data_IF_225356957468
#
_entry.id   IF_225356957468
#
_cell.length_a   1.000
_cell.length_b   1.000
_cell.length_c   1.000
_cell.angle_alpha   90.00
_cell.angle_beta   90.00
_cell.angle_gamma   90.00
#
_symmetry.space_group_name_H-M   'P 1'
#
loop_
_entity.id
_entity.type
_entity.pdbx_description
1 polymer ?
#
# COMPACT_ATOMS: atom_id res chain seq x y z
N UNK A 1 -8.53 19.21 1.36
CA UNK A 1 -7.80 17.61 1.29
C UNK A 1 -6.66 17.11 1.23
N UNK A 2 -6.13 17.00 2.49
CA UNK A 2 -4.71 16.68 2.94
C UNK A 2 -4.28 15.68 1.94
N UNK A 3 -2.61 15.78 1.50
CA UNK A 3 -2.13 15.04 0.61
C UNK A 3 -1.69 13.86 1.43
N UNK A 4 -2.60 12.31 1.45
CA UNK A 4 -1.71 11.42 2.15
C UNK A 4 -0.89 10.54 1.46
N UNK A 5 0.47 11.40 0.66
CA UNK A 5 1.29 10.79 0.29
C UNK A 5 2.43 11.80 0.87
N UNK A 6 3.92 11.12 1.04
CA UNK A 6 4.96 12.02 1.11
C UNK A 6 5.85 11.93 -0.16
N UNK A 7 6.92 12.34 0.05
CA UNK A 7 8.00 12.32 -1.63
C UNK A 7 8.95 11.47 -0.66
N UNK A 8 9.36 10.60 -1.27
CA UNK A 8 10.57 9.52 -1.05
C UNK A 8 12.10 10.21 -1.49
N UNK A 9 13.23 10.14 -0.56
CA UNK A 9 14.44 10.74 -1.27
C UNK A 9 14.64 10.33 -2.39
N UNK A 10 14.56 8.66 -2.59
CA UNK A 10 15.10 8.21 -4.12
C UNK A 10 13.58 8.62 -4.93
N UNK A 11 13.29 9.97 -4.53
CA UNK A 11 11.66 10.35 -5.85
C UNK A 11 10.70 9.56 -5.52
N UNK A 12 9.72 9.80 -6.17
CA UNK A 12 8.23 9.44 -6.13
C UNK A 12 7.61 9.74 -4.88
N UNK A 13 6.25 8.83 -4.57
CA UNK A 13 5.36 8.84 -3.95
C UNK A 13 5.14 8.08 -2.63
N UNK A 14 4.96 7.78 -1.17
CA UNK A 14 4.76 7.10 -0.54
C UNK A 14 3.87 7.60 0.55
N UNK A 15 2.94 6.34 1.14
CA UNK A 15 1.85 6.49 2.14
C UNK A 15 2.85 7.39 3.41
N UNK A 16 1.75 8.77 3.73
CA UNK A 16 2.26 9.12 4.87
C UNK A 16 2.58 8.55 6.59
N UNK A 17 2.02 7.29 6.51
CA UNK A 17 1.84 6.53 7.50
C UNK A 17 3.15 5.74 7.42
N UNK A 18 3.61 5.51 6.07
CA UNK A 18 4.83 3.99 5.63
C UNK A 18 5.82 5.21 6.64
N UNK A 19 5.61 6.80 5.71
CA UNK A 19 6.95 7.22 5.69
C UNK A 19 7.13 7.36 7.55
N UNK A 20 6.09 7.92 8.03
CA UNK A 20 6.42 7.81 9.53
C UNK A 20 6.73 6.83 10.40
N UNK A 21 6.25 5.78 9.64
CA UNK A 21 6.92 3.66 10.43
C UNK A 21 8.43 3.69 10.10
N UNK A 22 8.46 4.18 8.98
CA UNK A 22 10.09 4.47 8.58
C UNK A 22 10.95 5.09 9.45
N UNK A 23 10.49 6.31 9.59
CA UNK A 23 11.14 7.05 10.83
C UNK A 23 11.40 6.48 11.98
N UNK A 24 10.38 6.00 12.50
CA UNK A 24 9.97 4.79 13.45
C UNK A 24 10.77 3.76 13.90
N UNK A 25 10.81 3.33 12.84
CA UNK A 25 12.13 1.89 13.13
C UNK A 25 13.73 1.75 12.43
N UNK A 26 13.59 3.51 12.40
CA UNK A 26 15.00 4.10 11.77
C UNK A 26 15.52 3.52 10.92
N UNK A 27 14.97 3.65 9.85
CA UNK A 27 14.80 2.61 8.26
C UNK A 27 15.15 4.00 7.50
N UNK A 28 15.76 3.92 6.12
CA UNK A 28 15.86 4.42 4.98
C UNK A 28 14.33 4.45 4.38
N UNK A 29 14.10 5.90 4.16
CA UNK A 29 12.74 6.14 3.95
C UNK A 29 12.51 5.71 1.98
N UNK A 30 11.45 4.59 1.73
CA UNK A 30 11.63 4.37 0.25
C UNK A 30 10.29 3.65 -0.02
N UNK A 31 10.20 4.21 -1.26
CA UNK A 31 8.74 3.81 -1.94
C UNK A 31 8.46 2.46 -1.86
N UNK A 32 9.47 1.55 -1.50
CA UNK A 32 9.56 0.14 -1.39
C UNK A 32 9.33 -0.75 0.06
N UNK A 33 8.70 0.29 0.70
CA UNK A 33 7.93 -0.09 1.84
C UNK A 33 6.27 0.72 1.80
N UNK A 34 5.73 0.70 0.65
CA UNK A 34 4.58 1.45 0.17
C UNK A 34 4.07 0.76 -1.21
N UNK A 35 4.87 -0.07 -1.80
CA UNK A 35 4.77 -0.03 -3.35
C UNK A 35 3.41 0.00 -4.11
N UNK A 36 2.26 -0.04 -3.34
CA UNK A 36 0.62 -0.07 -3.60
C UNK A 36 0.47 1.48 -2.63
N UNK A 37 0.35 2.51 -3.00
CA UNK A 37 -0.45 3.54 -2.35
C UNK A 37 -1.43 4.22 -3.10
N UNK A 38 -3.39 3.45 -2.85
CA UNK A 38 -4.09 4.50 -3.09
C UNK A 38 -3.94 5.76 -2.58
N UNK A 39 -3.96 6.47 -3.14
CA UNK A 39 -4.36 7.98 -2.65
C UNK A 39 -5.70 8.74 -2.92
N UNK A 40 -6.83 8.64 -2.13
CA UNK A 40 -8.18 9.13 -2.34
C UNK A 40 -7.89 10.60 -2.60
N UNK A 41 -8.55 10.96 -4.03
CA UNK A 41 -8.74 12.37 -4.40
C UNK A 41 -10.07 12.84 -4.26
N UNK A 42 -11.28 11.94 -3.97
CA UNK A 42 -12.42 13.01 -4.04
C UNK A 42 -13.05 11.83 -3.24
N UNK A 43 -14.49 11.98 -2.98
CA UNK A 43 -15.27 10.84 -2.53
C UNK A 43 -15.54 9.33 -3.03
N UNK A 44 -15.14 9.43 -4.50
CA UNK A 44 -15.34 8.71 -5.61
C UNK A 44 -14.03 7.94 -6.75
N UNK A 45 -13.35 8.82 -6.19
CA UNK A 45 -11.79 8.59 -7.24
C UNK A 45 -10.75 8.74 -6.40
N UNK A 46 -9.63 7.62 -6.19
CA UNK A 46 -8.45 7.41 -5.74
C UNK A 46 -7.20 7.23 -6.93
N UNK A 47 -6.35 8.36 -6.81
CA UNK A 47 -5.27 8.11 -7.66
C UNK A 47 -4.59 6.83 -7.11
N UNK A 48 -3.92 5.70 -8.18
CA UNK A 48 -3.44 4.62 -7.92
C UNK A 48 -1.96 4.81 -8.36
N UNK A 49 -1.22 4.72 -7.28
CA UNK A 49 0.46 5.01 -7.24
C UNK A 49 1.35 3.41 -6.99
N UNK A 50 1.62 3.18 -8.16
CA UNK A 50 2.94 1.96 -7.90
C UNK A 50 4.33 2.46 -7.68
N UNK A 51 4.72 2.01 -7.08
CA UNK A 51 6.72 2.05 -7.05
C UNK A 51 6.66 3.37 -7.23
N UNK A 52 5.95 4.03 -6.52
CA UNK A 52 6.15 5.43 -6.11
C UNK A 52 5.72 6.38 -7.63
N UNK A 53 5.23 5.73 -8.86
CA UNK A 53 4.65 6.49 -9.56
C UNK A 53 2.95 6.51 -9.37
N UNK A 54 2.31 7.73 -9.92
CA UNK A 54 0.98 7.78 -10.67
C UNK A 54 0.99 6.70 -11.57
N UNK A 55 0.05 5.56 -11.82
CA UNK A 55 -0.13 5.12 -13.22
C UNK A 55 -1.67 4.71 -13.86
N UNK A 56 -2.49 5.18 -12.49
CA UNK A 56 -3.80 5.43 -13.03
C UNK A 56 -4.98 6.70 -11.96
N UNK A 57 -5.66 6.97 -12.16
CA UNK A 57 -7.13 7.49 -11.36
C UNK A 57 -8.14 6.58 -11.88
N UNK A 58 -8.70 6.09 -10.69
CA UNK A 58 -9.93 4.91 -10.88
C UNK A 58 -11.04 5.46 -9.59
N UNK A 59 -12.21 5.29 -10.04
CA UNK A 59 -13.58 5.74 -9.61
C UNK A 59 -13.12 4.32 -8.62
N UNK A 60 -14.34 4.30 -7.38
CA UNK A 60 -13.96 3.16 -6.20
C UNK A 60 -14.75 2.02 -6.63
N UNK A 61 -14.95 2.05 -7.90
CA UNK A 61 -15.83 0.52 -8.96
C UNK A 61 -14.54 0.19 -9.45
N UNK A 62 -13.78 0.43 -10.07
CA UNK A 62 -12.83 0.37 -10.60
C UNK A 62 -11.78 -0.13 -9.73
N UNK A 63 -12.01 0.49 -8.91
CA UNK A 63 -10.53 0.31 -7.73
C UNK A 63 -10.73 -1.30 -7.43
N UNK A 64 -11.98 -1.69 -6.86
CA UNK A 64 -12.44 -2.79 -6.49
C UNK A 64 -12.19 -3.65 -7.27
N UNK A 65 -12.38 -3.63 -8.74
CA UNK A 65 -12.13 -4.73 -9.95
C UNK A 65 -10.95 -5.04 -9.92
N UNK A 66 -9.95 -4.04 -10.11
CA UNK A 66 -8.92 -4.02 -10.45
C UNK A 66 -7.86 -4.21 -9.30
N UNK A 67 -7.83 -3.78 -7.70
CA UNK A 67 -7.18 -4.13 -6.76
C UNK A 67 -6.65 -5.61 -6.73
N UNK A 68 -6.81 -6.74 -6.79
CA UNK A 68 -6.65 -7.85 -7.30
C UNK A 68 -4.98 -8.15 -7.64
N UNK A 69 -5.27 -7.41 -9.20
CA UNK A 69 -3.52 -7.05 -9.83
C UNK A 69 -2.98 -6.27 -8.80
N UNK A 70 -2.59 -5.62 -8.10
CA UNK A 70 -2.13 -5.12 -7.08
C UNK A 70 -1.70 -5.56 -6.25
N UNK A 71 -2.03 -6.58 -5.74
CA UNK A 71 -1.14 -7.70 -4.89
C UNK A 71 0.12 -8.17 -5.23
N UNK A 72 0.33 -8.86 -6.46
CA UNK A 72 1.89 -9.46 -7.01
C UNK A 72 2.52 -7.81 -6.61
N UNK A 73 2.87 -6.73 -6.82
CA UNK A 73 4.02 -5.63 -6.43
C UNK A 73 3.87 -5.83 -5.02
N UNK A 74 3.10 -5.93 -3.52
CA UNK A 74 3.10 -6.00 -2.31
C UNK A 74 3.91 -7.38 -1.95
N UNK A 75 3.09 -8.23 -2.67
CA UNK A 75 3.80 -9.85 -2.38
C UNK A 75 5.07 -9.94 -2.38
N UNK A 76 5.70 -9.16 -3.64
CA UNK A 76 7.20 -9.56 -4.27
C UNK A 76 7.87 -8.58 -2.94
N UNK A 77 7.28 -7.26 -2.59
CA UNK A 77 8.58 -6.88 -2.27
C UNK A 77 8.79 -7.07 -0.50
N UNK A 78 6.90 -7.68 -0.31
CA UNK A 78 7.42 -8.67 1.32
C UNK A 78 8.33 -9.47 1.33
N UNK A 79 8.22 -10.69 0.11
CA UNK A 79 9.48 -11.47 -0.11
C UNK A 79 10.44 -11.01 0.20
N UNK A 80 10.89 -9.87 -0.30
CA UNK A 80 12.50 -9.64 -0.44
C UNK A 80 12.76 -8.77 1.32
N UNK A 81 12.04 -8.48 1.64
CA UNK A 81 12.05 -7.71 2.94
C UNK A 81 11.91 -8.61 3.78
N UNK A 82 11.19 -9.90 4.03
CA UNK A 82 11.69 -11.18 4.67
C UNK A 82 12.94 -11.53 4.35
N UNK A 83 13.75 -11.50 3.47
CA UNK A 83 14.94 -11.54 3.27
C UNK A 83 16.05 -10.61 3.76
N UNK A 84 15.42 -9.45 3.93
CA UNK A 84 16.26 -8.46 4.55
C UNK A 84 16.31 -8.12 5.60
N UNK A 85 15.44 -8.39 6.54
CA UNK A 85 15.41 -7.84 7.99
C UNK A 85 14.69 -9.28 8.77
N UNK A 86 14.81 -9.29 10.01
CA UNK A 86 14.48 -10.46 11.12
C UNK A 86 13.37 -10.57 11.37
N UNK A 87 12.67 -9.03 11.18
CA UNK A 87 11.10 -8.71 11.68
C UNK A 87 10.34 -7.57 10.79
N UNK A 88 9.41 -8.62 9.44
CA UNK A 88 9.04 -7.72 9.12
C UNK A 88 7.27 -7.25 9.71
N UNK A 89 7.09 -6.10 10.62
CA UNK A 89 5.52 -5.50 10.53
C UNK A 89 4.64 -5.27 9.47
N UNK A 90 3.63 -6.04 9.26
CA UNK A 90 2.28 -5.56 8.60
C UNK A 90 0.93 -4.75 8.91
N UNK A 91 1.24 -3.81 8.63
CA UNK A 91 -0.10 -2.76 8.88
C UNK A 91 -1.04 -3.28 8.16
N UNK A 92 -2.77 -3.15 8.05
CA UNK A 92 -3.61 -3.50 7.83
C UNK A 92 -4.01 -2.41 7.33
N UNK A 93 -4.88 -2.21 6.13
CA UNK A 93 -5.90 -0.74 6.05
C UNK A 93 -7.46 -1.09 5.93
N UNK A 94 -7.84 -0.57 6.95
CA UNK A 94 -9.50 -0.01 7.15
C UNK A 94 -9.51 -1.22 8.12
N UNK A 95 -10.86 -2.02 8.28
CA UNK A 95 -11.28 -3.17 8.79
C UNK A 95 -11.06 -4.74 8.48
N UNK A 96 -10.40 -5.26 8.66
CA UNK A 96 -10.38 -6.66 9.45
C UNK A 96 -12.22 -7.51 9.52
N UNK A 97 -12.55 -6.79 10.19
CA UNK A 97 -14.22 -6.98 10.37
C UNK A 97 -15.04 -6.78 9.12
N UNK A 98 -14.44 -6.21 7.77
CA UNK A 98 -15.67 -6.10 7.03
C UNK A 98 -15.73 -7.26 6.06
N UNK A 99 -16.26 -8.00 6.26
CA UNK A 99 -16.65 -9.63 5.59
C UNK A 99 -16.66 -9.76 4.42
N UNK A 100 -17.87 -8.41 3.97
CA UNK A 100 -18.54 -7.97 2.49
C UNK A 100 -17.29 -8.08 1.81
N UNK A 101 -15.70 -7.41 2.32
CA UNK A 101 -14.65 -7.19 1.29
C UNK A 101 -13.88 -8.87 1.12
N UNK A 102 -14.25 -9.66 2.25
CA UNK A 102 -12.96 -10.75 2.63
C UNK A 102 -12.47 -11.15 0.96
N UNK A 103 -13.04 -11.52 0.31
CA UNK A 103 -12.92 -11.88 -1.27
C UNK A 103 -11.87 -11.20 -2.00
N UNK A 104 -11.98 -10.30 -1.84
CA UNK A 104 -11.23 -8.88 -1.97
C UNK A 104 -10.29 -8.21 -1.57
N UNK A 105 -10.47 -9.01 -0.26
CA UNK A 105 -9.29 -8.34 0.70
C UNK A 105 -7.96 -8.11 0.12
N UNK A 106 -6.96 -7.45 -0.14
CA UNK A 106 -5.54 -7.48 -0.36
C UNK A 106 -4.53 -6.86 1.40
N UNK A 107 -5.08 -6.25 1.97
CA UNK A 107 -4.92 -5.59 2.26
C UNK A 107 -4.57 -6.13 4.42
N UNK A 108 -5.46 -6.79 4.35
CA UNK A 108 -5.74 -7.00 5.89
C UNK A 108 -5.12 -8.80 5.83
N UNK A 109 -6.57 -9.62 5.84
CA UNK A 109 -6.73 -11.17 5.75
C UNK A 109 -5.86 -11.99 4.76
N UNK A 110 -6.36 -10.90 3.30
CA UNK A 110 -5.99 -11.51 2.17
C UNK A 110 -4.53 -11.66 2.15
N UNK A 111 -4.06 -10.42 2.54
CA UNK A 111 -2.76 -10.35 2.62
C UNK A 111 -1.81 -11.58 3.72
N UNK A 112 -2.41 -11.51 4.99
CA UNK A 112 -1.82 -12.47 5.82
C UNK A 112 -1.84 -13.86 5.27
N UNK A 113 -3.04 -14.46 4.51
CA UNK A 113 -2.81 -15.62 3.81
C UNK A 113 -2.54 -16.43 3.09
N UNK A 114 -1.56 -15.20 2.46
CA UNK A 114 -0.23 -15.27 1.17
C UNK A 114 0.73 -14.80 1.78
N UNK A 115 1.26 -14.37 2.94
CA UNK A 115 2.37 -14.03 3.40
C UNK A 115 2.58 -15.17 3.86
#
# INVERSE_FOLDING_TARGET
MSNNAAASPSGGEIGRAQALQAQAAEIELSIELNPVLPNPQSDRESQVVVHGKAVSNLDAKDYFIQRHSLMEPDMQRFRNLAEEYDLVLIEGAGSSAETNLRDRDITDMGFARKA
#
